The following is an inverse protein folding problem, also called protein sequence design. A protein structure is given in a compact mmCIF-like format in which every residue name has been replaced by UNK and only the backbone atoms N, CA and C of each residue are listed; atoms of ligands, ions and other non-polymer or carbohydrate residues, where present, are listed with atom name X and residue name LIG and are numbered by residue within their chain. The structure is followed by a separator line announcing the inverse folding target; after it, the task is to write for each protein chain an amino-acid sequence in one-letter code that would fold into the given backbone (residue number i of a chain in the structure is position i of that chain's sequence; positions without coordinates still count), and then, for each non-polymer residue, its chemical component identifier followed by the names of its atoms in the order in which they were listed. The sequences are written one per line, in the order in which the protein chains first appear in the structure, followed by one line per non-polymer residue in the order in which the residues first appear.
data_IF_366956882310
#
_entry.id   IF_366956882310
#
_cell.length_a   1.000
_cell.length_b   1.000
_cell.length_c   1.000
_cell.angle_alpha   90.00
_cell.angle_beta   90.00
_cell.angle_gamma   90.00
#
_symmetry.space_group_name_H-M   'P 1'
#
loop_
_entity.id
_entity.type
_entity.pdbx_description
1 polymer ?
#
# COMPACT_ATOMS: atom_id res chain seq x y z
N UNK A 1 37.57 -12.63 7.78
CA UNK A 1 36.02 -12.05 7.90
C UNK A 1 35.25 -12.77 8.89
N UNK A 2 35.46 -12.18 10.01
CA UNK A 2 34.46 -13.23 11.18
C UNK A 2 33.23 -12.39 10.20
N UNK A 3 32.57 -13.86 10.19
CA UNK A 3 31.00 -13.87 10.07
C UNK A 3 30.20 -13.64 11.12
N UNK A 4 29.69 -11.96 10.86
CA UNK A 4 28.55 -11.37 12.06
C UNK A 4 27.51 -12.65 12.57
N UNK A 5 27.63 -12.78 13.55
CA UNK A 5 26.95 -13.47 14.31
C UNK A 5 25.26 -12.68 14.59
N UNK A 6 24.57 -13.41 13.67
CA UNK A 6 23.16 -12.96 13.48
C UNK A 6 22.47 -12.89 15.09
N UNK A 7 22.46 -11.51 15.46
CA UNK A 7 21.62 -11.05 16.71
C UNK A 7 20.42 -11.90 17.05
N UNK A 8 20.27 -12.41 18.18
CA UNK A 8 19.36 -13.59 19.05
C UNK A 8 17.86 -12.72 18.59
N UNK A 9 17.08 -12.82 17.58
CA UNK A 9 15.77 -12.62 17.60
C UNK A 9 15.13 -12.55 18.22
N UNK A 10 14.49 -12.21 19.52
CA UNK A 10 13.53 -12.10 20.44
C UNK A 10 11.88 -11.86 19.68
N UNK A 11 11.64 -13.39 19.42
CA UNK A 11 9.92 -13.10 18.69
C UNK A 11 9.25 -12.78 19.85
N UNK A 12 8.31 -11.83 19.02
CA UNK A 12 6.74 -11.48 19.86
C UNK A 12 5.67 -12.04 19.36
N UNK A 13 4.52 -12.36 19.80
CA UNK A 13 3.34 -12.30 19.34
C UNK A 13 3.21 -11.62 18.81
N UNK A 14 2.74 -11.73 17.16
CA UNK A 14 1.75 -10.43 16.19
C UNK A 14 0.99 -9.12 17.35
N UNK A 15 0.34 -9.13 17.93
CA UNK A 15 -0.79 -8.23 18.69
C UNK A 15 -0.22 -7.88 19.61
N UNK A 16 1.64 -8.04 19.66
CA UNK A 16 2.54 -6.76 20.70
C UNK A 16 2.69 -5.75 19.94
N UNK A 17 2.85 -5.93 18.75
CA UNK A 17 3.79 -4.74 17.64
C UNK A 17 2.15 -3.80 17.63
N UNK A 18 0.87 -4.43 18.03
CA UNK A 18 -0.05 -3.10 17.79
C UNK A 18 -0.61 -2.41 19.08
N UNK A 19 -0.40 -3.58 20.13
CA UNK A 19 -1.12 -3.44 21.35
C UNK A 19 -0.20 -3.03 22.26
N UNK A 20 1.28 -2.97 22.10
CA UNK A 20 2.10 -2.87 23.25
C UNK A 20 1.94 -1.10 23.65
N UNK A 21 2.86 -0.75 24.67
CA UNK A 21 3.48 0.82 25.08
C UNK A 21 3.91 1.37 23.92
N UNK A 22 3.70 2.45 22.84
CA UNK A 22 4.17 2.93 22.11
C UNK A 22 5.03 4.49 22.86
N UNK A 23 5.98 4.72 22.04
CA UNK A 23 6.95 5.79 22.10
C UNK A 23 6.77 6.71 20.88
N UNK A 24 6.89 8.17 21.14
CA UNK A 24 6.76 8.99 20.24
C UNK A 24 8.15 9.65 19.31
N UNK A 25 7.77 9.56 18.14
CA UNK A 25 9.36 10.05 17.76
C UNK A 25 8.73 11.03 16.29
N UNK A 26 10.01 12.01 16.43
CA UNK A 26 9.54 12.82 14.56
C UNK A 26 10.64 12.47 13.82
N UNK A 27 10.14 11.96 13.44
CA UNK A 27 10.73 11.14 12.29
C UNK A 27 10.13 11.31 10.49
N UNK A 28 11.44 11.14 9.63
CA UNK A 28 10.43 10.91 8.37
C UNK A 28 10.16 9.68 8.05
N UNK A 29 9.29 9.77 6.77
CA UNK A 29 8.62 8.78 6.37
C UNK A 29 9.72 7.50 6.30
N UNK A 30 10.85 7.87 5.29
CA UNK A 30 11.41 7.36 5.21
C UNK A 30 12.42 6.13 6.54
N UNK A 31 11.92 7.11 7.53
CA UNK A 31 12.79 6.13 8.54
C UNK A 31 11.57 5.36 9.54
N UNK A 32 10.45 6.19 9.36
CA UNK A 32 9.10 5.30 9.68
C UNK A 32 8.91 3.94 9.19
N UNK A 33 9.22 3.72 7.96
CA UNK A 33 9.33 2.52 7.36
C UNK A 33 10.32 1.93 7.34
N UNK A 34 11.62 2.16 7.53
CA UNK A 34 12.83 1.27 8.09
C UNK A 34 12.63 0.75 9.67
N UNK A 35 11.92 1.91 10.30
CA UNK A 35 11.91 1.18 11.31
C UNK A 35 10.73 0.00 11.63
N UNK A 36 9.81 0.15 10.79
CA UNK A 36 8.44 -1.26 10.52
C UNK A 36 9.36 -1.99 9.78
N UNK A 37 10.28 -1.87 8.60
CA UNK A 37 11.48 -3.18 8.39
C UNK A 37 11.65 -4.05 9.59
N UNK A 38 12.63 -3.12 10.54
CA UNK A 38 13.16 -3.70 11.40
C UNK A 38 12.58 -4.46 12.39
N UNK A 39 11.48 -4.01 12.88
CA UNK A 39 10.19 -4.49 13.76
C UNK A 39 9.53 -5.91 12.76
N UNK A 40 9.33 -5.81 11.73
CA UNK A 40 8.92 -6.60 10.78
C UNK A 40 10.05 -7.94 10.75
N UNK A 41 11.23 -7.65 11.34
CA UNK A 41 11.92 -9.11 11.03
C UNK A 41 12.70 -9.43 9.93
N UNK A 42 12.42 -8.70 8.88
CA UNK A 42 12.63 -8.79 7.58
C UNK A 42 14.10 -9.77 7.15
N UNK A 43 14.27 -10.57 6.76
CA UNK A 43 15.28 -11.91 6.01
C UNK A 43 15.92 -11.33 5.00
N UNK A 44 14.97 -10.66 3.76
CA UNK A 44 15.90 -9.80 2.51
C UNK A 44 15.15 -9.11 2.47
N UNK A 45 16.34 -7.58 2.07
CA UNK A 45 15.83 -6.18 1.03
C UNK A 45 16.23 -6.54 0.01
N UNK A 46 15.40 -6.45 -1.37
CA UNK A 46 15.97 -6.24 -2.87
C UNK A 46 15.45 -5.33 -3.14
N UNK A 47 16.49 -4.09 -4.08
CA UNK A 47 15.63 -3.09 -4.37
C UNK A 47 16.52 -2.12 -5.86
N UNK A 48 16.18 -1.58 -6.35
CA UNK A 48 17.44 -1.13 -7.22
C UNK A 48 16.90 0.62 -7.27
N UNK A 49 18.15 1.17 -6.85
CA UNK A 49 17.66 2.87 -6.43
C UNK A 49 17.10 3.86 -6.64
N UNK A 50 16.05 4.52 -6.81
CA UNK A 50 15.23 5.35 -7.19
C UNK A 50 14.47 6.78 -6.47
N UNK A 51 14.56 7.39 -6.78
CA UNK A 51 13.95 9.10 -5.78
C UNK A 51 13.10 8.94 -6.17
N UNK A 52 11.99 9.01 -4.96
CA UNK A 52 12.36 9.12 -3.88
C UNK A 52 12.43 8.28 -2.57
N UNK A 53 12.43 7.03 -3.28
CA UNK A 53 12.42 5.50 -2.79
C UNK A 53 13.92 5.50 -2.01
N UNK A 54 15.03 5.66 -2.46
CA UNK A 54 16.65 5.48 -2.29
C UNK A 54 16.67 5.81 -0.88
N UNK A 55 16.12 6.78 0.18
CA UNK A 55 16.62 7.25 1.51
C UNK A 55 16.03 6.14 2.30
N UNK A 56 14.78 5.12 2.01
CA UNK A 56 14.48 4.21 2.85
C UNK A 56 15.23 3.07 2.27
N UNK A 57 15.78 2.66 1.24
CA UNK A 57 16.25 1.98 0.84
C UNK A 57 17.76 1.88 1.32
N UNK A 58 18.58 2.82 1.30
CA UNK A 58 19.31 3.31 2.32
C UNK A 58 19.67 2.78 4.03
N UNK A 59 18.26 3.40 4.24
CA UNK A 59 18.50 2.98 5.80
C UNK A 59 17.62 1.49 6.15
N UNK A 60 17.42 0.74 5.21
CA UNK A 60 17.40 -0.54 5.06
C UNK A 60 18.93 -1.20 5.00
N UNK A 61 20.00 -0.99 4.38
CA UNK A 61 20.99 -1.15 3.73
C UNK A 61 21.73 -0.67 5.39
N UNK A 62 21.51 -0.05 6.20
CA UNK A 62 22.04 0.55 7.11
C UNK A 62 21.45 -0.84 8.58
N UNK A 63 19.99 -1.21 8.57
CA UNK A 63 19.77 -2.30 9.27
C UNK A 63 20.87 -3.46 8.91
N UNK A 64 20.93 -3.84 7.64
CA UNK A 64 21.85 -4.83 6.97
C UNK A 64 23.13 -4.41 8.13
N UNK A 65 23.49 -3.63 7.73
CA UNK A 65 25.43 -3.43 8.42
C UNK A 65 25.36 -3.79 10.25
N UNK A 66 24.16 -3.53 10.69
CA UNK A 66 23.76 -3.69 11.97
C UNK A 66 23.11 -4.86 12.54
N UNK A 67 22.96 -5.80 11.17
CA UNK A 67 22.72 -7.24 11.43
C UNK A 67 21.06 -7.17 12.20
N UNK A 68 20.33 -6.23 11.76
CA UNK A 68 18.63 -6.31 11.76
C UNK A 68 18.36 -7.01 10.91
N UNK A 69 19.18 -7.39 9.57
CA UNK A 69 18.05 -7.64 8.10
C UNK A 69 19.14 -9.07 7.84
N UNK A 70 19.18 -9.93 6.96
CA UNK A 70 20.29 -10.94 7.13
C UNK A 70 20.96 -11.20 5.72
N UNK A 71 19.52 -10.15 5.10
CA UNK A 71 20.62 -9.82 3.39
C UNK A 71 20.14 -8.26 2.73
N UNK A 72 20.81 -8.20 1.96
CA UNK A 72 20.60 -6.68 1.29
C UNK A 72 21.23 -6.90 -0.20
N UNK A 73 20.28 -6.85 -1.58
CA UNK A 73 20.82 -6.73 -2.59
C UNK A 73 20.54 -5.48 -3.34
N UNK A 74 21.46 -4.65 -3.54
CA UNK A 74 21.03 -3.75 -4.91
C UNK A 74 21.38 -4.54 -6.27
N UNK A 75 19.92 -4.52 -7.09
CA UNK A 75 20.15 -4.89 -8.41
C UNK A 75 20.57 -3.87 -9.56
N UNK A 76 20.54 -4.57 -10.61
CA UNK A 76 20.99 -3.82 -12.04
C UNK A 76 19.66 -2.81 -12.43
N UNK A 77 18.62 -3.35 -12.27
CA UNK A 77 17.01 -2.49 -12.45
C UNK A 77 16.13 -2.92 -11.58
N UNK A 78 14.93 -2.42 -12.05
CA UNK A 78 13.99 -2.73 -11.37
C UNK A 78 13.21 -4.57 -11.87
N UNK A 79 13.23 -4.72 -12.89
CA UNK A 79 13.17 -6.21 -13.15
C UNK A 79 14.15 -6.74 -12.36
N UNK A 80 15.49 -7.05 -12.67
CA UNK A 80 16.07 -8.10 -11.96
C UNK A 80 15.51 -8.07 -10.18
N UNK A 81 15.58 -6.41 -9.88
CA UNK A 81 14.91 -6.68 -8.03
C UNK A 81 14.03 -7.53 -7.97
N UNK A 82 12.86 -7.05 -8.62
CA UNK A 82 11.44 -7.73 -8.62
C UNK A 82 11.65 -9.49 -8.93
N UNK A 83 12.22 -9.71 -10.12
CA UNK A 83 12.53 -10.75 -9.83
C UNK A 83 13.38 -11.81 -9.08
N UNK A 84 14.06 -11.29 -9.05
CA UNK A 84 15.36 -11.83 -7.27
C UNK A 84 13.84 -11.71 -5.91
N UNK A 85 13.39 -10.76 -6.21
CA UNK A 85 12.50 -10.67 -4.99
C UNK A 85 11.44 -11.66 -4.82
N UNK A 86 11.00 -11.93 -5.69
CA UNK A 86 9.89 -12.59 -6.10
C UNK A 86 10.77 -14.45 -6.02
N UNK A 87 11.95 -14.39 -6.22
CA UNK A 87 12.44 -15.99 -6.39
C UNK A 87 12.87 -16.18 -4.82
N UNK A 88 12.96 -14.90 -3.72
CA UNK A 88 13.65 -15.37 -2.82
C UNK A 88 12.19 -15.25 -2.01
N UNK A 89 11.35 -14.85 -2.37
CA UNK A 89 9.80 -14.88 -1.11
C UNK A 89 9.78 -16.05 -1.75
N UNK A 90 9.50 -16.93 -2.78
CA UNK A 90 9.78 -18.62 -2.65
C UNK A 90 10.34 -19.92 -1.99
N UNK A 91 11.34 -18.80 -1.44
CA UNK A 91 12.09 -19.81 -0.43
C UNK A 91 11.78 -20.14 0.57
N UNK A 92 10.61 -18.90 1.09
CA UNK A 92 10.02 -18.62 2.44
C UNK A 92 10.83 -17.95 3.41
N UNK A 93 11.79 -16.85 2.77
CA UNK A 93 12.05 -15.81 4.15
C UNK A 93 11.50 -14.95 3.72
N UNK A 94 11.25 -13.66 4.71
CA UNK A 94 10.42 -13.01 5.12
C UNK A 94 11.26 -11.80 4.15
N UNK A 95 10.66 -11.02 2.74
CA UNK A 95 11.14 -10.39 1.78
C UNK A 95 10.37 -9.05 2.08
N UNK A 96 11.31 -8.05 1.47
CA UNK A 96 11.01 -6.50 0.69
C UNK A 96 11.22 -5.94 -0.29
N UNK A 97 10.78 -5.30 -1.02
CA UNK A 97 11.29 -4.22 -1.93
C UNK A 97 10.94 -3.13 -1.93
N UNK A 98 11.22 -2.23 -2.72
CA UNK A 98 10.60 -0.63 -2.67
C UNK A 98 10.99 -0.38 -4.38
N UNK A 99 10.10 0.45 -4.75
CA UNK A 99 9.83 1.55 -5.49
C UNK A 99 9.35 3.15 -5.98
N UNK A 100 9.52 3.47 -6.91
CA UNK A 100 8.51 5.06 -7.30
C UNK A 100 8.10 4.99 -8.56
N UNK A 101 6.99 5.53 -9.03
CA UNK A 101 6.90 5.79 -10.47
C UNK A 101 7.43 5.22 -11.68
N UNK A 102 8.47 5.45 -12.46
CA UNK A 102 9.17 5.28 -13.53
C UNK A 102 9.40 3.41 -13.00
N UNK A 103 10.25 3.29 -12.33
CA UNK A 103 11.13 2.10 -11.86
C UNK A 103 9.51 0.92 -11.49
N UNK A 104 8.76 1.38 -10.95
CA UNK A 104 7.52 0.65 -10.73
C UNK A 104 6.92 0.45 -12.42
N UNK A 105 6.77 1.40 -12.70
CA UNK A 105 6.57 1.50 -14.59
C UNK A 105 7.36 0.38 -15.19
N UNK A 106 8.66 -0.09 -15.14
CA UNK A 106 9.39 -0.76 -15.95
C UNK A 106 9.36 -1.84 -15.67
N UNK A 107 9.27 -2.34 -14.16
CA UNK A 107 8.93 -3.63 -13.59
C UNK A 107 7.39 -3.96 -13.62
N UNK A 108 6.34 -3.57 -14.10
CA UNK A 108 5.50 -4.19 -13.83
C UNK A 108 4.44 -5.49 -14.66
N UNK A 109 5.54 -5.61 -15.55
CA UNK A 109 5.15 -6.75 -15.65
C UNK A 109 5.21 -8.11 -14.71
N UNK A 110 6.60 -8.08 -14.23
CA UNK A 110 6.86 -8.54 -13.25
C UNK A 110 5.92 -8.43 -11.55
N UNK A 111 6.15 -7.23 -11.10
CA UNK A 111 4.36 -7.21 -10.60
C UNK A 111 3.46 -7.83 -10.23
N UNK A 112 2.65 -7.93 -11.58
CA UNK A 112 1.77 -8.37 -11.87
C UNK A 112 1.86 -9.90 -12.36
N UNK A 113 2.59 -10.59 -12.01
CA UNK A 113 3.03 -11.87 -11.92
C UNK A 113 2.75 -12.48 -10.72
N UNK A 114 3.39 -11.33 -9.66
CA UNK A 114 3.26 -11.98 -7.86
C UNK A 114 2.22 -12.70 -7.53
N UNK A 115 0.99 -12.08 -7.95
CA UNK A 115 -0.15 -12.60 -7.26
C UNK A 115 -0.74 -13.82 -7.77
N UNK A 116 -0.49 -14.08 -8.98
CA UNK A 116 -0.44 -15.47 -9.70
C UNK A 116 0.44 -16.35 -9.22
N UNK A 117 1.67 -15.80 -8.60
CA UNK A 117 3.29 -17.09 -8.00
C UNK A 117 2.11 -17.11 -6.79
N UNK A 118 1.40 -15.74 -5.97
CA UNK A 118 1.23 -16.63 -4.39
C UNK A 118 2.94 -15.66 -3.94
N UNK A 119 2.97 -15.03 -3.86
CA UNK A 119 4.02 -14.50 -3.31
C UNK A 119 3.83 -13.81 -1.93
N UNK A 120 4.39 -14.00 -0.97
CA UNK A 120 3.73 -13.32 -0.15
C UNK A 120 5.43 -12.39 0.69
N UNK A 121 4.91 -11.07 -0.12
CA UNK A 121 6.30 -10.00 -0.18
C UNK A 121 5.44 -8.02 0.36
N UNK A 122 6.12 -7.74 1.29
CA UNK A 122 5.99 -6.63 1.14
C UNK A 122 6.54 -5.52 0.04
N UNK A 123 5.93 -4.76 -0.41
CA UNK A 123 6.55 -3.79 -1.66
C UNK A 123 6.06 -2.31 -1.10
N UNK A 124 7.28 -1.57 -0.84
CA UNK A 124 6.53 0.32 -0.36
C UNK A 124 6.66 0.47 -1.91
N UNK A 125 6.07 1.75 -2.25
CA UNK A 125 5.48 2.40 -3.21
C UNK A 125 5.86 3.83 -2.48
N UNK A 126 6.89 4.57 -3.03
CA UNK A 126 7.05 6.19 -2.83
C UNK A 126 6.84 6.93 -3.89
N UNK A 127 5.13 7.12 -4.14
CA UNK A 127 4.74 7.75 -5.74
C UNK A 127 5.26 9.21 -5.62
N UNK A 128 5.35 9.28 -7.30
CA UNK A 128 5.97 10.22 -7.92
C UNK A 128 5.48 9.99 -9.52
N UNK A 129 5.51 11.37 -9.98
CA UNK A 129 5.49 11.17 -11.21
C UNK A 129 6.16 10.03 -12.32
N UNK A 130 5.59 9.72 -12.95
CA UNK A 130 5.86 8.49 -13.56
C UNK A 130 7.00 8.84 -15.04
N UNK A 131 6.52 10.21 -15.60
CA UNK A 131 7.58 10.21 -16.88
C UNK A 131 6.49 11.23 -17.61
N UNK A 132 7.66 12.25 -18.53
CA UNK A 132 7.01 12.94 -19.31
C UNK A 132 6.38 14.36 -19.27
N UNK A 133 6.53 15.33 -18.53
CA UNK A 133 7.48 16.03 -18.35
C UNK A 133 8.06 14.90 -16.97
N UNK A 134 9.63 14.75 -16.81
CA UNK A 134 10.31 13.94 -15.73
C UNK A 134 10.38 15.01 -14.72
N UNK A 135 10.00 14.34 -13.34
CA UNK A 135 9.70 14.89 -12.11
C UNK A 135 9.99 14.12 -11.20
N UNK A 136 10.43 14.55 -10.23
CA UNK A 136 10.86 13.41 -8.74
C UNK A 136 9.91 13.57 -7.69
N UNK A 137 8.87 14.79 -8.25
CA UNK A 137 8.13 15.16 -7.02
C UNK A 137 6.54 14.33 -7.08
N UNK A 138 6.38 14.28 -6.25
CA UNK A 138 4.51 13.63 -5.11
C UNK A 138 3.31 13.01 -7.13
N UNK A 139 3.16 12.38 -7.53
CA UNK A 139 1.81 11.90 -8.07
C UNK A 139 2.13 10.83 -8.10
N UNK A 140 0.83 10.46 -7.90
CA UNK A 140 0.04 8.94 -7.33
C UNK A 140 -0.63 8.18 -8.31
N UNK A 141 -0.29 8.57 -9.73
CA UNK A 141 -0.72 7.59 -11.29
C UNK A 141 -0.32 6.24 -11.60
N UNK A 142 0.86 5.75 -10.64
CA UNK A 142 0.78 4.40 -10.81
C UNK A 142 0.27 3.94 -10.10
N UNK A 143 -0.40 4.22 -9.01
CA UNK A 143 -1.68 3.26 -8.62
C UNK A 143 -2.84 2.97 -9.18
N UNK A 144 -2.84 3.29 -10.30
CA UNK A 144 -3.85 3.35 -11.70
C UNK A 144 -3.64 1.97 -12.13
N UNK A 145 -2.16 1.95 -12.50
CA UNK A 145 -1.99 0.50 -12.44
C UNK A 145 -1.97 -0.76 -11.07
N UNK A 146 -1.18 -0.40 -10.44
CA UNK A 146 -1.46 -0.86 -9.18
C UNK A 146 -2.62 -1.64 -8.86
N UNK A 147 -3.79 -0.78 -9.07
CA UNK A 147 -4.94 -1.60 -8.67
C UNK A 147 -5.93 -2.45 -9.62
N UNK A 148 -5.09 -2.58 -10.72
CA UNK A 148 -5.47 -3.78 -11.53
C UNK A 148 -4.70 -5.00 -11.69
N UNK A 149 -3.19 -4.76 -10.99
CA UNK A 149 -2.01 -6.17 -10.66
C UNK A 149 -2.06 -7.34 -10.17
N UNK A 150 -4.00 -7.14 -9.18
CA UNK A 150 -4.20 -8.22 -8.10
C UNK A 150 -3.43 -8.44 -7.02
N UNK A 151 -2.46 -7.28 -6.65
CA UNK A 151 -2.26 -7.14 -5.79
C UNK A 151 -2.98 -6.97 -5.14
N UNK A 152 -2.73 -6.88 -3.08
CA UNK A 152 -3.05 -6.06 -2.25
C UNK A 152 -2.59 -4.59 -2.12
N UNK A 153 -3.64 -3.63 -2.14
CA UNK A 153 -2.95 -2.41 -2.11
C UNK A 153 -3.34 -1.66 -1.40
N UNK A 154 -2.39 -0.64 0.27
CA UNK A 154 -2.93 0.32 0.95
C UNK A 154 -2.18 1.59 0.29
N UNK A 155 -2.79 2.63 0.39
CA UNK A 155 -2.51 4.11 0.56
C UNK A 155 -2.48 5.08 1.53
N UNK A 156 -1.28 5.20 2.56
CA UNK A 156 -1.14 5.40 3.34
C UNK A 156 -1.09 7.36 3.37
N UNK A 157 -1.71 8.05 4.29
CA UNK A 157 -2.05 9.15 4.69
C UNK A 157 -0.98 9.74 5.28
N UNK A 158 -0.16 9.39 6.24
CA UNK A 158 0.77 10.03 6.81
C UNK A 158 1.69 8.96 7.08
N UNK A 159 2.94 9.44 8.42
CA UNK A 159 3.65 8.51 8.37
C UNK A 159 3.40 7.79 9.45
N UNK A 160 2.75 7.68 10.21
CA UNK A 160 1.72 6.64 11.32
C UNK A 160 1.29 5.22 10.27
N UNK A 161 0.59 6.25 9.58
CA UNK A 161 0.08 4.98 8.75
C UNK A 161 0.76 4.40 8.34
N UNK A 162 2.39 4.87 7.34
CA UNK A 162 3.05 4.16 6.49
C UNK A 162 3.68 3.21 7.48
N UNK A 163 4.42 3.68 8.74
CA UNK A 163 4.56 2.83 9.76
C UNK A 163 3.79 1.79 9.74
N UNK A 164 2.43 1.83 10.28
CA UNK A 164 1.76 0.92 11.04
C UNK A 164 1.38 -0.30 10.06
N UNK A 165 1.20 0.30 8.34
CA UNK A 165 0.91 -0.56 7.52
C UNK A 165 1.45 -1.31 6.73
N UNK A 166 2.91 -0.85 7.02
CA UNK A 166 4.23 -1.86 6.24
C UNK A 166 4.06 -2.71 7.28
N UNK A 167 4.38 -2.57 8.97
CA UNK A 167 4.24 -3.92 9.70
C UNK A 167 2.80 -4.43 9.28
N UNK A 168 1.62 -4.45 9.48
CA UNK A 168 0.54 -5.11 8.83
C UNK A 168 0.76 -5.57 7.51
N UNK A 169 1.31 -4.86 6.39
CA UNK A 169 1.47 -5.75 5.08
C UNK A 169 1.91 -7.09 5.26
N UNK A 170 3.26 -7.01 6.26
CA UNK A 170 4.26 -7.93 6.46
C UNK A 170 3.05 -9.53 7.14
N UNK A 171 1.97 -9.41 7.86
CA UNK A 171 1.13 -10.17 8.80
C UNK A 171 0.24 -10.58 7.76
N UNK A 172 -0.50 -9.10 7.27
CA UNK A 172 -1.15 -9.74 5.80
C UNK A 172 -0.81 -10.55 4.91
N UNK A 173 0.03 -10.42 4.62
CA UNK A 173 0.75 -11.32 3.27
C UNK A 173 0.94 -12.85 3.37
N UNK A 174 1.18 -12.86 4.69
CA UNK A 174 1.70 -14.02 5.18
C UNK A 174 0.56 -15.12 5.78
N UNK A 175 -0.29 -14.33 6.02
CA UNK A 175 -1.57 -15.44 6.16
C UNK A 175 -2.10 -16.89 4.88
N UNK A 176 -1.82 -17.61 5.58
CA UNK A 176 -2.24 -18.98 4.38
C UNK A 176 -3.30 -18.87 3.78
N UNK A 177 -4.68 -18.35 4.08
CA UNK A 177 -5.34 -18.35 3.41
C UNK A 177 -5.48 -16.58 2.47
N UNK A 178 -4.17 -16.34 2.78
CA UNK A 178 -4.10 -14.43 1.51
C UNK A 178 -2.93 -15.12 0.51
N UNK A 179 -2.20 -15.33 1.48
CA UNK A 179 -0.15 -15.44 0.67
C UNK A 179 -0.40 -14.91 -1.05
N UNK A 180 -1.04 -13.49 -0.82
CA UNK A 180 -0.71 -12.04 -1.45
C UNK A 180 0.45 -11.18 -1.30
N UNK A 181 1.40 -10.52 -2.55
CA UNK A 181 2.12 -9.13 -1.85
C UNK A 181 1.30 -8.40 -1.59
N UNK A 182 1.60 -7.64 -0.60
CA UNK A 182 1.03 -6.16 -0.48
C UNK A 182 1.67 -5.44 -0.48
N UNK A 183 1.15 -4.27 -1.39
CA UNK A 183 2.16 -2.95 -1.74
C UNK A 183 1.24 -2.09 -0.30
N UNK A 184 2.49 -0.93 0.03
CA UNK A 184 2.31 -0.07 0.68
C UNK A 184 2.20 1.35 -0.16
N UNK A 185 1.68 1.82 -0.46
CA UNK A 185 1.95 3.33 -1.16
C UNK A 185 2.20 4.63 0.04
N UNK A 186 2.81 5.54 -0.49
CA UNK A 186 2.82 6.64 0.34
C UNK A 186 3.00 7.83 -0.86
N UNK A 187 2.82 9.15 -0.52
CA UNK A 187 2.91 9.95 -1.49
C UNK A 187 4.53 10.51 -1.34
N UNK A 188 5.27 10.31 -2.04
CA UNK A 188 6.67 10.80 -1.78
C UNK A 188 6.86 12.02 -1.78
N UNK A 189 8.25 12.63 -0.79
CA UNK A 189 8.30 13.51 -0.53
C UNK A 189 7.76 13.93 0.65
N UNK A 190 6.16 14.22 0.31
CA UNK A 190 5.62 14.96 1.07
C UNK A 190 5.11 14.11 2.57
N UNK A 191 5.60 12.75 2.17
CA UNK A 191 5.47 12.04 3.59
C UNK A 191 7.09 11.72 3.86
N UNK A 192 7.58 10.98 2.74
CA UNK A 192 8.91 10.00 2.66
C UNK A 192 9.70 11.16 3.45
N UNK A 193 10.07 12.40 3.28
CA UNK A 193 11.05 13.83 3.26
C UNK A 193 11.00 14.50 4.42
N UNK A 194 9.44 14.59 5.00
CA UNK A 194 9.05 15.45 5.85
C UNK A 194 8.98 14.97 7.46
N UNK A 195 9.06 15.38 8.15
CA UNK A 195 9.23 14.36 9.68
C UNK A 195 7.59 14.68 10.39
N UNK A 196 7.44 13.73 10.62
CA UNK A 196 6.12 13.77 11.51
C UNK A 196 6.27 12.70 12.39
N UNK A 197 5.35 13.00 13.82
CA UNK A 197 5.60 12.17 14.67
C UNK A 197 4.39 10.80 14.13
N UNK A 198 5.93 9.79 15.03
CA UNK A 198 4.99 8.16 14.70
C UNK A 198 5.32 7.60 16.28
N UNK A 199 4.29 6.81 16.37
CA UNK A 199 4.01 6.18 17.58
C UNK A 199 4.64 4.66 17.41
N UNK A 200 5.76 4.13 18.17
CA UNK A 200 6.07 3.34 17.56
C UNK A 200 6.11 1.87 18.86
N UNK A 201 6.00 0.82 18.94
CA UNK A 201 6.20 -0.05 20.07
C UNK A 201 8.19 0.12 20.19
N UNK A 202 8.42 -0.54 21.04
CA UNK A 202 9.70 -1.29 21.38
C UNK A 202 10.29 -1.90 20.13
N UNK A 203 11.41 -1.24 19.74
CA UNK A 203 12.56 -1.75 18.85
C UNK A 203 12.77 -3.27 18.85
N UNK A 204 12.69 -4.04 20.49
CA UNK A 204 13.16 -5.22 20.40
C UNK A 204 11.84 -6.30 20.09
N UNK A 205 10.60 -5.58 19.91
CA UNK A 205 9.15 -6.08 19.93
C UNK A 205 9.50 -6.55 17.97
N UNK A 206 9.96 -7.84 18.15
CA UNK A 206 9.54 -8.55 16.23
C UNK A 206 8.67 -9.45 15.83
N UNK A 207 8.37 -9.08 14.90
CA UNK A 207 7.55 -10.43 14.59
C UNK A 207 7.85 -11.58 14.35
N UNK A 208 6.94 -12.82 14.30
CA UNK A 208 7.98 -14.25 14.61
C UNK A 208 7.98 -14.52 12.96
N UNK A 209 8.67 -15.15 13.00
CA UNK A 209 9.36 -16.52 12.06
C UNK A 209 7.71 -16.83 10.90
N UNK A 210 8.08 -16.88 10.05
CA UNK A 210 6.78 -17.49 9.16
C UNK A 210 6.88 -18.88 9.52
N UNK A 211 6.12 -19.64 9.86
CA UNK A 211 5.77 -20.58 10.19
C UNK A 211 4.56 -21.04 9.52
N UNK A 212 3.63 -20.49 8.64
CA UNK A 212 2.69 -21.09 8.28
C UNK A 212 2.87 -20.95 6.70
N UNK A 213 3.86 -20.30 5.88
CA UNK A 213 4.25 -20.03 4.68
C UNK A 213 4.58 -21.27 4.15
N UNK A 214 5.38 -22.35 5.05
CA UNK A 214 6.03 -23.38 4.83
C UNK A 214 4.92 -24.50 5.07
N UNK A 215 4.05 -24.64 5.73
CA UNK A 215 2.71 -25.57 5.65
C UNK A 215 1.90 -25.22 3.88
N UNK A 216 1.28 -23.83 3.61
CA UNK A 216 0.54 -23.55 3.09
C UNK A 216 1.12 -23.57 1.77
N UNK A 217 2.61 -23.49 1.47
CA UNK A 217 3.29 -23.29 -0.03
C UNK A 217 4.17 -23.91 0.35
N UNK A 218 4.63 -25.48 0.37
CA UNK A 218 5.66 -26.11 0.43
C UNK A 218 6.67 -25.41 -0.64
N UNK A 219 7.64 -25.35 0.29
CA UNK A 219 9.30 -24.82 -0.33
C UNK A 219 9.56 -25.84 -1.21
N UNK A 220 10.90 -25.27 -1.65
CA UNK A 220 11.59 -26.18 -2.61
C UNK A 220 11.73 -27.57 -1.53
N UNK A 221 10.97 -28.37 -1.80
CA UNK A 221 11.34 -29.81 -1.12
C UNK A 221 11.54 -30.90 -2.28
N UNK A 222 12.70 -31.21 -1.70
CA UNK A 222 13.42 -32.23 -3.07
C UNK A 222 12.37 -33.65 -3.13
N UNK A 223 11.97 -33.89 -2.03
CA UNK A 223 11.06 -35.13 -1.44
C UNK A 223 9.30 -34.99 -2.15
N UNK A 224 8.87 -33.77 -1.73
CA UNK A 224 7.31 -33.46 -2.63
C UNK A 224 7.53 -31.69 -3.44
N UNK A 225 7.73 -31.79 -4.80
CA UNK A 225 8.34 -30.45 -5.29
C UNK A 225 7.23 -30.27 -5.27
N UNK A 226 7.37 -28.97 -5.21
CA UNK A 226 5.49 -28.11 -4.68
C UNK A 226 4.81 -27.93 -6.21
N UNK A 227 3.97 -28.23 -6.26
CA UNK A 227 2.91 -28.32 -7.27
C UNK A 227 2.66 -26.85 -7.90
N UNK A 228 2.74 -25.80 -6.94
CA UNK A 228 2.54 -24.11 -6.98
C UNK A 228 3.72 -23.56 -7.49
N UNK A 229 5.10 -23.81 -7.42
CA UNK A 229 6.27 -23.08 -8.10
C UNK A 229 5.72 -23.21 -9.24
N UNK A 230 5.69 -22.00 -10.52
CA UNK A 230 5.81 -22.10 -12.13
C UNK A 230 4.26 -23.63 -12.15
N UNK A 231 3.47 -23.24 -12.28
CA UNK A 231 2.34 -23.28 -13.18
C UNK A 231 2.71 -22.71 -14.26
N UNK A 232 4.06 -22.64 -15.17
CA UNK A 232 3.40 -22.18 -15.82
C UNK A 232 2.39 -23.55 -16.90
N UNK A 233 1.81 -22.87 -17.46
CA UNK A 233 0.20 -23.55 -17.87
C UNK A 233 1.09 -24.37 -18.91
N UNK A 234 0.93 -25.39 -19.11
CA UNK A 234 1.28 -26.48 -19.70
C UNK A 234 0.98 -25.95 -21.62
N UNK A 235 2.03 -25.71 -22.41
CA UNK A 235 1.58 -25.44 -23.52
C UNK A 235 0.63 -25.78 -23.94
N UNK A 236 -0.69 -25.31 -24.19
CA UNK A 236 -1.52 -25.24 -24.22
C UNK A 236 -2.58 -26.52 -25.78
N UNK A 237 -3.12 -27.31 -25.55
CA UNK A 237 -3.68 -28.50 -26.40
C UNK A 237 -5.11 -27.55 -27.13
N UNK A 238 -5.48 -26.64 -25.99
CA UNK A 238 -6.61 -26.12 -26.67
C UNK A 238 -6.69 -24.34 -25.52
N UNK A 239 -7.29 -23.90 -26.61
CA UNK A 239 -7.98 -22.37 -25.86
C UNK A 239 -8.73 -22.08 -24.79
N UNK A 240 -9.94 -23.30 -24.78
CA UNK A 240 -10.10 -23.52 -24.02
C UNK A 240 -9.79 -23.94 -22.41
N UNK A 241 -9.33 -25.00 -22.63
CA UNK A 241 -8.42 -25.25 -21.17
C UNK A 241 -7.54 -24.13 -21.01
N UNK A 242 -6.88 -23.20 -21.37
CA UNK A 242 -6.67 -21.71 -21.14
C UNK A 242 -7.35 -21.26 -20.44
N UNK A 243 -8.18 -20.84 -20.83
CA UNK A 243 -9.51 -19.94 -20.58
C UNK A 243 -10.26 -20.40 -19.35
N UNK A 244 -10.54 -21.90 -18.90
CA UNK A 244 -10.76 -22.01 -17.62
C UNK A 244 -9.59 -22.20 -16.61
N UNK A 245 -8.19 -22.73 -17.40
CA UNK A 245 -7.08 -22.21 -15.99
C UNK A 245 -6.78 -20.86 -15.48
N UNK A 246 -6.66 -19.92 -16.63
CA UNK A 246 -6.61 -18.22 -16.24
C UNK A 246 -8.08 -17.69 -15.52
N UNK A 247 -8.82 -18.22 -15.85
CA UNK A 247 -10.06 -17.83 -15.09
C UNK A 247 -10.52 -18.22 -13.66
N UNK A 248 -10.17 -19.45 -13.25
CA UNK A 248 -10.14 -19.94 -12.11
C UNK A 248 -9.12 -19.64 -11.14
N UNK A 249 -7.50 -19.35 -11.95
CA UNK A 249 -6.62 -18.57 -11.03
C UNK A 249 -6.82 -16.99 -10.43
N UNK A 250 -7.74 -16.03 -11.40
CA UNK A 250 -8.02 -14.95 -11.24
C UNK A 250 -9.00 -15.05 -10.51
N UNK A 251 -10.19 -15.98 -10.30
CA UNK A 251 -11.06 -15.80 -8.99
C UNK A 251 -10.57 -16.35 -7.74
N UNK A 252 -9.26 -17.18 -7.91
CA UNK A 252 -8.94 -17.25 -6.23
C UNK A 252 -7.83 -16.18 -6.12
N UNK A 253 -7.43 -15.29 -6.70
CA UNK A 253 -6.43 -14.31 -6.30
C UNK A 253 -7.83 -13.08 -6.05
N UNK A 254 -8.92 -12.86 -6.51
CA UNK A 254 -9.94 -12.42 -5.56
C UNK A 254 -10.40 -12.82 -4.33
N UNK A 255 -10.47 -14.30 -4.70
CA UNK A 255 -11.63 -15.17 -3.14
C UNK A 255 -9.77 -14.57 -2.41
N UNK A 256 -8.93 -14.35 -1.87
CA UNK A 256 -7.75 -14.40 -1.51
C UNK A 256 -7.60 -13.03 -0.77
N UNK A 257 -7.76 -12.01 -2.10
CA UNK A 257 -8.13 -10.60 -1.56
C UNK A 257 -9.34 -10.52 -0.43
N UNK A 258 -10.72 -10.77 -1.10
CA UNK A 258 -11.60 -10.95 -0.01
C UNK A 258 -11.23 -11.45 1.71
N UNK A 259 -10.71 -12.84 1.44
CA UNK A 259 -10.01 -13.11 2.77
C UNK A 259 -9.30 -11.91 3.42
N UNK A 260 -8.56 -11.35 2.95
CA UNK A 260 -7.77 -10.23 3.61
C UNK A 260 -8.68 -9.23 4.48
N UNK A 261 -9.81 -9.07 3.50
CA UNK A 261 -10.38 -7.68 4.04
C UNK A 261 -10.93 -7.69 6.26
N UNK A 262 -10.66 -9.01 6.46
CA UNK A 262 -10.65 -9.62 8.12
C UNK A 262 -9.35 -8.51 8.48
N UNK A 263 -8.28 -9.14 8.10
CA UNK A 263 -6.93 -8.98 8.57
C UNK A 263 -6.94 -7.37 8.52
N UNK A 264 -7.26 -7.04 7.56
CA UNK A 264 -6.57 -5.10 7.22
C UNK A 264 -8.06 -4.84 8.25
N UNK A 265 -9.22 -5.36 8.35
CA UNK A 265 -10.09 -4.58 9.31
C UNK A 265 -9.41 -4.87 10.69
N UNK A 266 -8.78 -5.89 10.66
CA UNK A 266 -8.22 -5.98 12.35
C UNK A 266 -6.97 -5.15 12.34
N UNK A 267 -5.98 -4.69 11.73
CA UNK A 267 -4.83 -4.23 11.84
C UNK A 267 -4.46 -2.81 11.50
N UNK A 268 -5.97 -2.26 10.20
CA UNK A 268 -5.53 -1.01 9.91
C UNK A 268 -6.95 -0.50 10.25
N UNK A 269 -7.75 -0.75 11.51
CA UNK A 269 -8.98 -0.62 12.37
C UNK A 269 -10.35 -0.05 10.55
N UNK A 270 -10.58 -1.08 9.69
CA UNK A 270 -10.98 -1.08 8.83
C UNK A 270 -10.55 -0.87 7.10
N UNK A 271 -11.32 -0.68 6.33
CA UNK A 271 -10.70 -0.68 5.00
C UNK A 271 -11.00 1.18 4.93
N UNK A 272 -12.01 1.28 5.66
CA UNK A 272 -11.92 2.76 5.28
C UNK A 272 -11.87 3.35 6.78
N UNK A 273 -12.09 5.02 6.94
CA UNK A 273 -12.51 5.69 8.27
C UNK A 273 -13.43 7.00 8.15
N UNK A 274 -14.37 6.80 8.44
CA UNK A 274 -15.77 7.44 8.01
C UNK A 274 -15.37 8.93 9.42
N UNK A 275 -15.54 9.87 9.01
CA UNK A 275 -15.78 11.15 10.15
C UNK A 275 -17.22 12.11 9.20
N UNK A 276 -17.74 12.34 10.32
CA UNK A 276 -19.52 12.92 10.16
C UNK A 276 -20.14 11.87 9.30
N UNK A 277 -20.62 10.72 9.45
CA UNK A 277 -21.23 9.82 8.91
C UNK A 277 -23.02 11.09 8.40
N UNK A 278 -23.18 10.62 7.23
CA UNK A 278 -24.28 10.99 6.70
C UNK A 278 -24.49 12.54 6.42
N UNK A 279 -23.55 13.30 6.27
CA UNK A 279 -23.34 14.71 5.77
C UNK A 279 -23.88 14.63 4.40
N UNK A 280 -24.37 15.73 4.00
CA UNK A 280 -24.82 16.00 2.70
C UNK A 280 -24.06 15.96 1.47
N UNK A 281 -22.96 16.20 2.60
CA UNK A 281 -21.22 16.61 1.43
C UNK A 281 -20.67 15.46 1.70
N UNK A 282 -20.12 14.83 1.03
CA UNK A 282 -18.98 13.76 1.61
C UNK A 282 -17.84 13.88 0.57
N UNK A 283 -16.53 14.40 1.11
CA UNK A 283 -15.37 14.36 0.17
C UNK A 283 -15.02 12.52 0.58
N UNK A 284 -14.37 12.31 -0.23
CA UNK A 284 -13.20 11.00 -0.58
C UNK A 284 -12.23 10.62 -1.02
N UNK A 285 -11.30 10.52 -0.25
CA UNK A 285 -9.82 10.76 -0.67
C UNK A 285 -9.14 9.65 0.36
N UNK A 286 -7.76 9.39 -0.54
CA UNK A 286 -7.09 8.74 -0.09
C UNK A 286 -5.49 9.26 0.04
N UNK A 287 -4.53 8.86 0.41
CA UNK A 287 -2.69 8.85 0.91
C UNK A 287 -2.77 10.51 1.14
N UNK A 288 -2.31 11.29 1.17
CA UNK A 288 -2.33 12.75 1.60
C UNK A 288 -3.11 13.68 1.36
N UNK A 289 -4.11 13.39 0.19
CA UNK A 289 -5.12 14.68 0.14
C UNK A 289 -6.20 14.28 1.04
N UNK A 290 -6.15 12.99 2.01
CA UNK A 290 -6.70 13.00 3.20
C UNK A 290 -6.79 13.81 4.54
N UNK A 291 -5.32 14.30 4.38
CA UNK A 291 -4.93 15.34 5.36
C UNK A 291 -5.25 16.64 4.95
N UNK A 292 -5.02 16.65 3.80
CA UNK A 292 -5.72 18.20 3.76
C UNK A 292 -7.13 18.07 3.29
N UNK A 293 -8.21 17.62 3.04
CA UNK A 293 -9.38 17.43 3.50
C UNK A 293 -9.69 17.43 4.57
N UNK A 294 -8.95 16.53 5.23
CA UNK A 294 -9.34 16.96 7.32
C UNK A 294 -9.03 18.46 7.69
N UNK A 295 -8.07 19.25 7.13
CA UNK A 295 -8.28 20.68 7.36
C UNK A 295 -9.12 21.36 6.57
N UNK A 296 -9.91 21.45 5.54
CA UNK A 296 -10.61 21.61 4.54
C UNK A 296 -12.24 21.49 5.80
N UNK A 297 -12.32 20.41 6.39
CA UNK A 297 -13.77 20.01 6.83
C UNK A 297 -13.53 20.52 8.62
N UNK A 298 -12.68 20.92 8.82
CA UNK A 298 -12.03 21.82 10.48
C UNK A 298 -12.48 23.09 10.03
N UNK A 299 -12.17 23.30 8.79
CA UNK A 299 -12.41 24.78 8.61
C UNK A 299 -13.89 25.34 7.98
N UNK A 300 -14.95 24.16 7.07
CA UNK A 300 -15.70 24.30 7.08
C UNK A 300 -16.87 24.22 8.30
N UNK A 301 -16.69 23.18 8.64
CA UNK A 301 -17.58 23.18 10.40
C UNK A 301 -17.58 25.09 11.40
N UNK A 302 -16.10 24.99 11.48
CA UNK A 302 -16.00 26.34 12.12
C UNK A 302 -16.83 27.54 10.92
N UNK A 303 -17.11 27.42 9.86
CA UNK A 303 -18.22 28.06 9.10
C UNK A 303 -19.79 28.04 9.25
N UNK A 304 -20.27 26.84 10.12
CA UNK A 304 -21.19 26.22 10.62
C UNK A 304 -21.28 25.38 9.35
N UNK A 305 -20.57 24.72 8.37
CA UNK A 305 -21.24 23.51 7.55
C UNK A 305 -20.43 22.25 8.15
N UNK A 306 -21.32 21.18 7.77
CA UNK A 306 -21.10 19.80 8.13
C UNK A 306 -20.81 19.15 6.60
N UNK A 307 -19.58 18.81 6.56
CA UNK A 307 -18.88 18.17 6.14
C UNK A 307 -18.74 16.83 6.09
N UNK A 308 -19.02 15.85 5.58
CA UNK A 308 -18.22 14.46 5.49
C UNK A 308 -16.83 13.69 4.91
N UNK A 309 -16.23 12.96 5.60
CA UNK A 309 -15.21 12.59 5.02
C UNK A 309 -14.92 10.83 5.32
N UNK A 310 -14.70 10.45 3.85
CA UNK A 310 -14.22 8.91 3.45
C UNK A 310 -12.61 8.85 3.16
N UNK A 311 -11.72 8.17 4.04
CA UNK A 311 -10.28 8.14 3.81
C UNK A 311 -10.50 6.51 3.58
N UNK A 312 -9.94 6.32 2.16
CA UNK A 312 -10.09 4.97 1.95
C UNK A 312 -8.85 4.59 2.29
N UNK A 313 -8.66 3.54 2.81
CA UNK A 313 -7.35 2.90 3.34
C UNK A 313 -6.71 1.81 2.25
N UNK A 314 -7.75 0.88 1.96
CA UNK A 314 -7.66 -0.39 0.77
C UNK A 314 -8.22 0.07 -0.27
N UNK A 315 -6.68 0.59 -1.21
CA UNK A 315 -7.08 0.21 -2.70
C UNK A 315 -7.72 -0.93 -3.16
N UNK A 316 -7.12 -2.05 -2.78
CA UNK A 316 -7.40 -3.47 -3.28
C UNK A 316 -6.89 -4.19 -2.08
N UNK A 317 -8.31 -4.96 -1.47
CA UNK A 317 -9.77 -5.16 -1.67
C UNK A 317 -10.16 -3.51 -1.72
N UNK A 318 -11.29 -3.38 -2.34
CA UNK A 318 -11.49 -2.11 -2.76
C UNK A 318 -12.83 -2.23 -1.46
N UNK A 319 -13.02 -1.29 -0.83
CA UNK A 319 -13.91 -1.13 0.22
C UNK A 319 -15.15 -0.62 -0.49
N UNK A 320 -16.32 -1.50 -1.28
CA UNK A 320 -17.42 -1.48 -1.83
C UNK A 320 -18.72 -0.92 -0.92
N UNK A 321 -18.44 -1.63 0.02
CA UNK A 321 -19.97 -1.11 0.54
C UNK A 321 -19.42 -0.32 1.83
N UNK A 322 -18.52 -0.65 2.89
CA UNK A 322 -18.08 0.65 3.35
C UNK A 322 -18.23 2.12 2.53
N UNK A 323 -17.97 2.23 1.37
CA UNK A 323 -18.36 3.18 0.53
C UNK A 323 -20.14 3.37 0.09
N UNK A 324 -20.71 2.55 -0.25
CA UNK A 324 -21.92 2.71 -0.35
C UNK A 324 -22.75 2.86 1.05
N UNK A 325 -22.32 2.31 2.15
CA UNK A 325 -23.10 2.60 3.28
C UNK A 325 -22.36 4.23 4.54
N UNK A 326 -21.26 4.40 3.57
CA UNK A 326 -20.42 5.73 3.92
C UNK A 326 -21.28 7.17 3.48
N UNK A 327 -21.65 6.87 2.10
CA UNK A 327 -22.31 7.27 1.15
C UNK A 327 -23.84 7.67 0.71
N UNK A 328 -24.77 6.71 1.22
CA UNK A 328 -25.79 6.47 1.43
C UNK A 328 -26.75 7.78 1.15
N UNK A 329 -26.41 9.10 2.19
CA UNK A 329 -27.17 10.17 2.19
C UNK A 329 -26.39 11.12 1.52
N UNK A 330 -25.21 10.90 1.07
CA UNK A 330 -24.67 12.19 0.41
C UNK A 330 -25.46 12.53 -1.16
N UNK A 331 -25.84 13.59 -1.23
CA UNK A 331 -26.38 14.91 -1.95
C UNK A 331 -25.19 14.92 -3.36
N UNK A 332 -23.74 15.21 -2.98
CA UNK A 332 -22.81 15.29 -3.33
C UNK A 332 -21.73 14.82 -3.09
N UNK A 333 -20.91 13.93 -3.74
CA UNK A 333 -19.40 13.82 -3.37
C UNK A 333 -18.14 14.03 -4.24
N UNK A 334 -17.06 14.61 -3.17
CA UNK A 334 -16.24 15.32 -4.31
C UNK A 334 -14.59 14.24 -3.93
N UNK A 335 -13.80 14.28 -4.63
CA UNK A 335 -12.88 13.26 -4.82
C UNK A 335 -11.74 14.14 -5.13
N UNK A 336 -10.89 14.88 -4.37
CA UNK A 336 -9.29 15.46 -4.78
C UNK A 336 -8.31 14.21 -4.75
N UNK A 337 -7.55 14.86 -5.79
CA UNK A 337 -6.84 13.33 -5.94
C UNK A 337 -5.18 14.15 -6.30
N UNK A 338 -4.21 13.55 -6.00
CA UNK A 338 -3.28 14.03 -6.83
C UNK A 338 -2.34 13.11 -7.69
N UNK A 339 -3.57 13.14 -8.80
CA UNK A 339 -2.91 12.71 -10.22
C UNK A 339 -4.01 13.26 -11.31
N UNK A 340 -3.55 13.15 -12.35
CA UNK A 340 -4.29 13.86 -13.52
C UNK A 340 -5.51 12.90 -14.22
N UNK A 341 -4.88 11.57 -14.04
CA UNK A 341 -6.09 10.61 -14.33
C UNK A 341 -7.82 10.61 -14.01
N UNK A 342 -7.38 11.43 -12.44
CA UNK A 342 -8.76 10.93 -11.81
C UNK A 342 -8.73 9.84 -11.47
N UNK A 343 -8.50 8.50 -11.58
CA UNK A 343 -8.66 6.92 -11.09
C UNK A 343 -9.34 6.41 -10.33
N UNK A 344 -9.06 7.63 -8.92
CA UNK A 344 -10.21 7.32 -7.54
C UNK A 344 -11.35 7.42 -7.75
N UNK A 345 -11.50 8.69 -8.56
CA UNK A 345 -13.20 9.05 -9.09
C UNK A 345 -13.57 8.03 -9.60
N UNK A 346 -13.16 7.98 -10.87
CA UNK A 346 -13.52 6.41 -11.86
C UNK A 346 -13.97 5.12 -10.98
N UNK A 347 -13.11 5.03 -9.83
CA UNK A 347 -13.51 3.32 -8.65
C UNK A 347 -14.65 3.99 -8.22
N UNK A 348 -14.44 5.01 -7.77
CA UNK A 348 -15.53 5.51 -6.72
C UNK A 348 -16.98 5.60 -7.67
N UNK A 349 -17.21 6.36 -8.84
CA UNK A 349 -18.19 6.51 -9.71
C UNK A 349 -18.73 4.88 -10.14
N UNK A 350 -17.52 3.84 -10.44
CA UNK A 350 -18.32 2.83 -10.40
C UNK A 350 -18.66 1.71 -9.24
N UNK A 351 -18.33 2.38 -8.22
CA UNK A 351 -18.43 1.48 -6.98
C UNK A 351 -20.68 2.15 -6.73
N UNK A 352 -20.71 3.58 -7.05
CA UNK A 352 -22.00 3.64 -6.35
C UNK A 352 -22.79 4.11 -7.71
N UNK A 353 -22.49 3.30 -8.92
CA UNK A 353 -23.13 3.04 -10.19
C UNK A 353 -25.07 2.31 -9.59
N UNK A 354 -25.67 3.24 -9.69
CA UNK A 354 -26.98 2.75 -9.40
C UNK A 354 -27.13 2.41 -7.72
N UNK A 355 -26.71 3.23 -6.94
CA UNK A 355 -26.32 3.01 -5.77
C UNK A 355 -26.36 4.15 -5.06
N UNK A 356 -26.02 4.93 -5.72
CA UNK A 356 -26.47 6.19 -5.12
C UNK A 356 -26.89 7.48 -6.04
N UNK A 357 -27.43 8.37 -5.74
CA UNK A 357 -28.36 9.70 -6.68
C UNK A 357 -27.16 10.36 -6.23
N UNK A 358 -26.48 10.51 -5.31
CA UNK A 358 -25.04 11.65 -5.54
C UNK A 358 -24.53 12.37 -6.67
N UNK A 359 -24.48 13.55 -6.38
CA UNK A 359 -23.95 14.36 -7.86
C UNK A 359 -22.28 14.07 -7.31
N UNK A 360 -21.63 12.99 -7.94
CA UNK A 360 -20.09 12.88 -7.87
C UNK A 360 -19.14 13.78 -9.06
N UNK A 361 -18.51 14.69 -8.29
CA UNK A 361 -17.60 15.74 -8.85
C UNK A 361 -15.97 15.06 -8.74
N UNK A 362 -15.38 15.79 -10.05
CA UNK A 362 -13.64 15.21 -9.64
C UNK A 362 -12.96 15.70 -8.57
N UNK A 363 -13.63 16.69 -8.18
CA UNK A 363 -12.61 17.47 -6.95
C UNK A 363 -11.45 17.98 -7.84
N UNK A 364 -10.61 18.64 -6.55
CA UNK A 364 -9.46 19.06 -7.28
C UNK A 364 -8.90 18.64 -7.53
N UNK A 365 -7.42 18.42 -8.84
CA UNK A 365 -6.80 17.55 -9.52
C UNK A 365 -5.36 18.19 -9.17
N UNK A 366 -4.30 17.80 -8.40
CA UNK A 366 -2.95 18.26 -8.55
C UNK A 366 -1.92 17.32 -8.67
N UNK A 367 -1.24 17.64 -9.59
CA UNK A 367 0.15 16.82 -10.31
C UNK A 367 1.46 17.41 -10.18
N UNK A 368 2.29 16.73 -10.24
CA UNK A 368 3.71 17.37 -10.79
C UNK A 368 4.50 17.62 -9.32
N UNK A 369 3.86 17.70 -8.25
CA UNK A 369 4.62 18.18 -7.31
C UNK A 369 4.36 19.44 -6.46
N UNK A 370 3.06 19.54 -6.99
CA UNK A 370 2.23 21.01 -6.04
C UNK A 370 1.27 20.47 -4.95
N UNK A 371 1.49 20.80 -4.00
CA UNK A 371 0.37 20.76 -2.96
C UNK A 371 -0.48 20.99 -3.14
N UNK A 372 -1.75 20.27 -2.72
CA UNK A 372 -3.14 20.41 -2.79
C UNK A 372 -3.15 21.88 -1.39
N UNK A 373 -3.53 22.86 -1.92
CA UNK A 373 -4.34 24.23 -0.70
C UNK A 373 -5.28 23.63 -0.15
N UNK A 374 -5.59 24.00 0.64
CA UNK A 374 -7.12 23.58 1.59
C UNK A 374 -8.10 24.27 1.03
N UNK A 375 -8.13 25.83 0.97
CA UNK A 375 -8.51 26.53 0.11
C UNK A 375 -9.09 26.14 -1.34
N UNK A 376 -8.11 25.35 -2.15
CA UNK A 376 -8.28 24.67 -3.01
C UNK A 376 -9.85 23.30 -3.45
N UNK A 377 -9.84 22.95 -2.27
CA UNK A 377 -10.83 22.08 -1.56
C UNK A 377 -12.11 22.42 -1.29
N UNK A 378 -11.82 23.33 0.06
CA UNK A 378 -13.28 24.30 0.07
C UNK A 378 -13.87 25.36 -0.96
N UNK A 379 -13.36 25.73 -2.40
CA UNK A 379 -14.07 26.32 -3.24
C UNK A 379 -14.66 24.97 -4.00
N UNK A 380 -14.28 23.65 -3.89
CA UNK A 380 -14.75 22.49 -4.50
C UNK A 380 -16.28 22.31 -3.43
N UNK A 381 -16.37 22.53 -2.31
CA UNK A 381 -17.52 22.18 -1.03
C UNK A 381 -18.58 23.35 -1.71
N UNK A 382 -17.90 24.60 -1.23
CA UNK A 382 -19.02 25.79 -1.49
C UNK A 382 -19.20 26.20 -2.45
N UNK A 383 -18.71 25.55 -4.16
CA UNK A 383 -19.27 25.71 -5.53
C UNK A 383 -18.41 27.51 -5.47
N UNK A 384 -17.88 28.52 -4.83
CA UNK A 384 -18.18 29.48 -4.91
C UNK A 384 -16.74 30.24 -5.74
N UNK A 385 -17.31 30.96 -6.57
CA UNK A 385 -16.58 31.52 -7.55
C UNK A 385 -15.43 32.50 -7.09
N UNK A 386 -15.35 33.19 -5.52
CA UNK A 386 -14.44 34.07 -4.86
C UNK A 386 -13.57 33.19 -3.87
N UNK A 387 -13.51 31.92 -3.94
CA UNK A 387 -12.57 31.23 -3.79
C UNK A 387 -11.44 30.78 -5.17
N UNK A 388 -12.22 30.80 -6.29
CA UNK A 388 -11.10 30.52 -7.34
C UNK A 388 -10.70 31.84 -7.46
N UNK A 389 -10.04 32.72 -6.66
CA UNK A 389 -8.78 34.17 -7.48
C UNK A 389 -7.80 33.71 -7.13
#
# INVERSE_FOLDING_TARGET
MELIKPQQKVVSPEYLLFEAPRTKAFITGSEAASEAVKRANVDIAIAYPITPQSETMQRVGDLFGQGYIRDYYRAEDEVGAFSAISGASRTGVRCMTASSGPGLMRGIEVIASWPGHRVPLVFLIMCRVINAPLSIQPDNQELDYMISSGNIVFHAENHQDFFDWTLAGFIISEKCEVTLPVAVAVDGFFVTHARGWVEMPSSDLKLPMRDCYREAVPMIDNENPPIRIARDAPIQKSNFISYQMHASWQQEIHAAQERSRRWISKYLNGLVEVVNPGAEIMIVASGSAVSQSREALLQAEAMGHRIGLVKIKSLRPFPVEELREACKNAKRIIVPEFNCSGWLNREIRATLYNHSQAEITPGPRVFGGITMPTELILQWIFQDAEYCR
#
